data_IF_800769343072
#
_entry.id   IF_800769343072
#
_cell.length_a   1.000
_cell.length_b   1.000
_cell.length_c   1.000
_cell.angle_alpha   90.00
_cell.angle_beta   90.00
_cell.angle_gamma   90.00
#
_symmetry.space_group_name_H-M   'P 1'
#
loop_
_entity.id
_entity.type
_entity.pdbx_description
1 polymer ?
#
# COMPACT_ATOMS: atom_id res chain seq x y z
N UNK A 1 2.63 -8.30 -11.63
CA UNK A 1 3.89 -7.35 -10.80
C UNK A 1 4.06 -6.92 -11.56
N UNK A 2 5.26 -7.18 -12.76
CA UNK A 2 6.07 -6.22 -13.80
C UNK A 2 5.25 -5.73 -14.58
N UNK A 3 4.11 -5.75 -15.23
CA UNK A 3 2.97 -4.90 -15.71
C UNK A 3 2.37 -4.23 -15.37
N UNK A 4 1.87 -4.30 -14.22
CA UNK A 4 1.35 -3.42 -13.00
C UNK A 4 2.18 -2.05 -12.85
N UNK A 5 3.37 -2.20 -12.36
CA UNK A 5 4.62 -1.13 -12.12
C UNK A 5 4.94 -0.43 -13.66
N UNK A 6 4.61 -1.23 -14.70
CA UNK A 6 4.55 -0.24 -15.46
C UNK A 6 4.03 0.57 -16.20
N UNK A 7 2.18 0.56 -15.25
CA UNK A 7 1.23 1.47 -16.05
C UNK A 7 1.50 2.50 -14.87
N UNK A 8 2.17 2.66 -13.39
CA UNK A 8 2.27 3.62 -12.26
C UNK A 8 3.50 4.65 -13.39
N UNK A 9 2.92 6.23 -12.72
CA UNK A 9 4.32 6.34 -13.05
C UNK A 9 5.07 6.60 -11.88
N UNK A 10 6.45 7.35 -12.04
CA UNK A 10 7.44 7.68 -10.93
C UNK A 10 6.77 8.12 -9.90
N UNK A 11 6.99 7.33 -8.66
CA UNK A 11 6.45 8.40 -7.29
C UNK A 11 6.59 10.24 -7.17
N UNK A 12 5.23 10.66 -7.03
CA UNK A 12 5.16 12.23 -7.22
C UNK A 12 6.42 12.55 -6.33
N UNK A 13 6.53 12.20 -5.21
CA UNK A 13 7.38 12.91 -4.06
C UNK A 13 8.87 12.59 -4.51
N UNK A 14 9.37 11.73 -4.54
CA UNK A 14 10.56 11.38 -4.60
C UNK A 14 11.24 11.43 -6.37
N UNK A 15 10.20 11.46 -7.25
CA UNK A 15 10.45 11.17 -8.54
C UNK A 15 11.21 9.70 -9.21
N UNK A 16 11.00 8.89 -7.98
CA UNK A 16 11.82 7.82 -8.27
C UNK A 16 10.96 6.69 -8.95
N UNK A 17 11.47 5.69 -9.53
CA UNK A 17 10.75 4.53 -9.89
C UNK A 17 10.48 3.38 -8.94
N UNK A 18 9.35 2.72 -9.12
CA UNK A 18 9.09 1.40 -8.17
C UNK A 18 10.02 0.46 -8.03
N UNK A 19 10.20 -0.06 -7.19
CA UNK A 19 11.18 -1.20 -7.13
C UNK A 19 9.96 -2.45 -7.15
N UNK A 20 10.80 -3.50 -8.77
CA UNK A 20 9.49 -4.37 -8.33
C UNK A 20 9.70 -5.62 -7.53
N UNK A 21 10.69 -5.66 -6.78
CA UNK A 21 10.56 -6.62 -5.36
C UNK A 21 9.84 -5.87 -4.68
N UNK A 22 9.04 -6.83 -3.99
CA UNK A 22 7.77 -6.51 -2.68
C UNK A 22 8.42 -6.33 -1.39
N UNK A 23 7.73 -5.27 -0.79
CA UNK A 23 8.19 -5.02 0.72
C UNK A 23 7.17 -6.12 1.44
N UNK A 24 6.12 -6.16 1.23
CA UNK A 24 4.93 -7.08 1.81
C UNK A 24 3.92 -7.42 0.38
N UNK A 25 3.63 -8.71 0.58
CA UNK A 25 2.36 -9.27 -0.80
C UNK A 25 1.57 -10.56 -0.22
N UNK A 26 0.35 -10.29 -0.13
CA UNK A 26 -0.35 -11.68 -0.04
C UNK A 26 -0.89 -11.92 -1.55
N UNK A 27 -0.40 -11.39 -2.68
CA UNK A 27 -0.79 -11.71 -3.66
C UNK A 27 -1.46 -12.85 -4.14
N UNK A 28 -2.52 -13.40 -4.78
CA UNK A 28 -3.23 -14.81 -5.11
C UNK A 28 -3.95 -14.08 -6.07
N UNK A 29 -3.58 -15.26 -7.28
CA UNK A 29 -4.15 -14.83 -8.81
C UNK A 29 -5.44 -15.48 -8.38
N UNK A 30 -6.38 -16.11 -7.49
CA UNK A 30 -7.28 -16.39 -7.48
C UNK A 30 -8.29 -15.92 -6.09
N UNK A 31 -7.60 -14.79 -5.36
CA UNK A 31 -8.25 -13.91 -4.53
C UNK A 31 -9.12 -13.19 -5.21
N UNK A 32 -10.60 -13.07 -4.67
CA UNK A 32 -11.12 -11.84 -4.99
C UNK A 32 -10.52 -10.38 -4.89
N UNK A 33 -9.72 -10.09 -3.99
CA UNK A 33 -8.53 -8.90 -3.34
C UNK A 33 -7.49 -9.41 -2.88
N UNK A 34 -6.22 -9.20 -3.51
CA UNK A 34 -4.93 -9.49 -2.72
C UNK A 34 -4.08 -7.83 -3.18
N UNK A 35 -3.11 -7.89 -2.48
CA UNK A 35 -1.86 -7.04 -2.92
C UNK A 35 -0.59 -7.10 -2.61
N UNK A 36 -0.02 -6.23 -3.65
CA UNK A 36 1.64 -6.08 -3.22
C UNK A 36 2.21 -4.61 -2.43
N UNK A 37 2.66 -4.95 -1.68
CA UNK A 37 3.37 -3.30 -1.05
C UNK A 37 4.85 -3.40 -1.61
N UNK A 38 4.82 -2.31 -2.46
CA UNK A 38 6.22 -2.04 -2.90
C UNK A 38 6.51 -0.12 -2.29
N UNK A 39 8.07 -0.37 -2.62
CA UNK A 39 8.47 1.08 -2.23
C UNK A 39 9.65 1.05 -3.29
N UNK A 40 10.23 2.42 -3.67
CA UNK A 40 11.13 3.16 -4.67
C UNK A 40 12.51 2.67 -4.48
N UNK A 41 12.88 2.61 -5.95
CA UNK A 41 14.12 2.58 -5.86
C UNK A 41 15.53 2.91 -5.16
N UNK A 42 16.54 2.16 -4.70
CA UNK A 42 17.12 3.03 -3.45
C UNK A 42 16.26 3.33 -2.24
N UNK A 43 15.25 2.96 -1.85
CA UNK A 43 14.57 3.32 -0.73
C UNK A 43 15.34 3.04 0.86
N UNK A 44 14.75 4.57 1.48
CA UNK A 44 15.30 4.44 2.99
C UNK A 44 13.77 3.94 3.44
N UNK A 45 14.15 4.08 4.94
CA UNK A 45 12.91 3.37 5.78
C UNK A 45 12.00 4.35 5.62
N UNK A 46 11.80 5.58 5.45
CA UNK A 46 10.90 6.83 5.52
C UNK A 46 10.65 7.06 4.08
N UNK A 47 10.51 6.08 3.07
CA UNK A 47 10.52 6.17 1.51
C UNK A 47 8.86 5.54 1.21
N UNK A 48 8.38 6.19 0.62
CA UNK A 48 7.32 6.16 0.11
C UNK A 48 6.92 4.79 0.05
N UNK A 49 5.57 3.99 0.29
CA UNK A 49 4.96 2.65 -0.27
C UNK A 49 3.84 2.63 -0.61
N UNK A 50 3.51 2.22 -1.99
CA UNK A 50 2.42 2.13 -2.96
C UNK A 50 1.97 0.18 -2.27
N UNK A 51 0.44 0.38 -2.22
CA UNK A 51 -0.05 -0.88 -2.21
C UNK A 51 -0.90 -1.34 -3.80
N UNK A 52 -0.57 -2.06 -4.47
CA UNK A 52 -0.77 -2.67 -5.59
C UNK A 52 -2.07 -3.17 -5.15
N UNK A 53 -2.96 -3.40 -5.73
CA UNK A 53 -4.17 -4.38 -5.64
C UNK A 53 -4.90 -5.10 -6.81
N UNK A 54 -4.78 -6.25 -6.38
CA UNK A 54 -5.03 -6.85 -7.70
C UNK A 54 -6.59 -7.27 -7.38
N UNK A 55 -7.80 -7.69 -7.92
CA UNK A 55 -8.74 -9.06 -8.57
C UNK A 55 -8.33 -10.06 -9.53
N UNK A 56 -8.19 -11.36 -8.78
CA UNK A 56 -8.18 -12.51 -9.14
C UNK A 56 -6.76 -12.24 -10.61
N UNK A 57 -5.66 -11.90 -10.17
CA UNK A 57 -4.45 -11.68 -10.41
C UNK A 57 -4.20 -10.43 -11.58
N UNK A 58 -5.08 -9.65 -11.64
CA UNK A 58 -5.28 -8.39 -12.56
C UNK A 58 -5.13 -7.21 -11.97
N UNK A 59 -3.72 -6.31 -12.05
CA UNK A 59 -4.10 -4.91 -11.33
C UNK A 59 -5.43 -4.52 -11.64
N UNK A 60 -5.70 -3.71 -10.62
CA UNK A 60 -7.52 -2.95 -10.76
C UNK A 60 -6.89 -1.61 -10.14
N UNK A 61 -5.77 -1.51 -9.43
CA UNK A 61 -5.27 0.22 -9.04
C UNK A 61 -4.69 0.10 -7.88
N UNK A 62 -4.63 0.95 -7.16
CA UNK A 62 -3.65 1.41 -6.16
C UNK A 62 -4.67 1.28 -4.68
N UNK A 63 -3.76 1.42 -3.58
CA UNK A 63 -4.95 1.49 -2.29
C UNK A 63 -5.41 2.39 -2.01
N UNK A 64 -4.20 3.57 -2.23
CA UNK A 64 -4.41 5.25 -2.08
C UNK A 64 -3.81 5.97 -3.07
N UNK A 65 -4.65 7.30 -3.50
CA UNK A 65 -4.37 7.61 -4.54
C UNK A 65 -2.66 8.52 -4.65
N UNK A 66 -2.33 8.33 -3.22
CA UNK A 66 -1.01 8.73 -3.14
C UNK A 66 -0.31 7.75 -1.88
N UNK A 67 1.36 7.71 -2.55
CA UNK A 67 2.30 7.04 -1.65
C UNK A 67 2.74 7.44 0.01
N UNK A 68 2.32 6.43 0.91
CA UNK A 68 2.70 6.25 2.31
C UNK A 68 3.68 5.68 2.42
N UNK A 69 4.66 6.04 3.24
CA UNK A 69 5.87 5.70 3.89
C UNK A 69 5.68 4.64 5.45
N UNK A 70 6.02 3.74 5.80
CA UNK A 70 6.10 2.61 6.81
C UNK A 70 4.49 1.78 6.24
N UNK A 71 3.99 1.70 5.18
CA UNK A 71 2.68 1.24 5.04
C UNK A 71 3.42 -0.27 4.96
N UNK A 72 1.98 -1.12 5.82
CA UNK A 72 2.36 -2.85 6.23
C UNK A 72 1.25 -3.38 6.04
N UNK A 73 1.07 -4.49 5.15
CA UNK A 73 0.42 -5.92 4.85
C UNK A 73 0.16 -6.43 6.55
N UNK A 74 -1.35 -6.27 6.46
CA UNK A 74 -1.50 -7.08 7.75
C UNK A 74 -2.24 -9.07 7.48
N UNK A 75 -0.95 -9.32 6.65
CA UNK A 75 -1.56 -10.78 6.47
C UNK A 75 -2.57 -11.48 7.16
N UNK A 76 -2.07 -11.58 8.20
CA UNK A 76 -2.77 -12.54 9.12
C UNK A 76 -4.79 -11.91 9.50
N UNK A 77 -5.22 -10.59 8.83
CA UNK A 77 -6.28 -10.10 9.41
C UNK A 77 -6.68 -9.94 7.33
N UNK A 78 -6.03 -10.32 6.78
CA UNK A 78 -6.74 -10.32 5.35
C UNK A 78 -7.04 -11.67 4.80
N UNK A 79 -8.14 -11.86 4.06
CA UNK A 79 -8.81 -12.96 3.34
C UNK A 79 -9.00 -13.16 2.25
N UNK A 80 -9.28 -13.96 1.17
CA UNK A 80 -9.33 -14.06 -0.04
C UNK A 80 -10.41 -12.67 -0.71
N UNK A 81 -10.88 -11.57 -0.11
CA UNK A 81 -11.63 -11.01 -0.98
C UNK A 81 -11.54 -9.68 0.29
N UNK A 82 -10.64 -9.15 1.13
CA UNK A 82 -10.28 -8.46 2.35
C UNK A 82 -8.51 -8.31 1.80
N UNK A 83 -8.30 -7.29 2.07
CA UNK A 83 -7.22 -7.01 2.36
C UNK A 83 -6.96 -5.68 3.33
N UNK A 84 -6.62 -6.04 4.49
CA UNK A 84 -5.78 -4.91 5.71
C UNK A 84 -4.79 -4.49 5.72
N UNK A 85 -4.42 -2.97 5.78
CA UNK A 85 -3.07 -2.47 5.71
C UNK A 85 -3.29 -1.46 6.92
N UNK A 86 -1.80 -1.71 7.76
CA UNK A 86 -2.16 -0.45 8.75
C UNK A 86 -0.68 0.62 7.78
N UNK A 87 -1.06 2.09 8.62
CA UNK A 87 -0.47 2.90 7.89
C UNK A 87 0.29 3.84 9.38
N UNK A 88 1.02 4.25 9.41
CA UNK A 88 1.62 4.64 10.56
C UNK A 88 2.76 5.95 10.25
N UNK A 89 2.19 7.29 11.23
CA UNK A 89 2.57 8.35 11.00
C UNK A 89 2.48 8.94 12.67
N UNK A 90 2.83 10.49 12.19
CA UNK A 90 3.75 11.03 13.61
C UNK A 90 4.38 10.39 14.68
N UNK A 91 5.64 9.46 14.20
CA UNK A 91 6.72 8.78 15.08
C UNK A 91 7.62 9.86 15.52
N UNK A 92 8.05 9.53 16.45
CA UNK A 92 9.34 10.67 17.02
C UNK A 92 10.77 10.60 16.22
N UNK A 93 10.62 9.31 15.56
CA UNK A 93 12.30 8.84 14.43
C UNK A 93 11.46 7.98 13.71
N UNK A 94 12.26 7.76 12.16
CA UNK A 94 12.37 6.62 10.94
C UNK A 94 12.06 5.33 12.40
N UNK A 95 13.27 4.87 13.01
CA UNK A 95 13.60 3.82 13.23
C UNK A 95 12.37 3.66 14.42
N UNK A 96 11.58 4.49 14.83
CA UNK A 96 10.90 4.41 16.00
C UNK A 96 9.10 3.79 15.99
N UNK A 97 8.52 3.35 16.92
CA UNK A 97 7.32 2.03 16.67
C UNK A 97 6.82 3.43 17.50
N UNK A 98 6.75 4.27 17.87
CA UNK A 98 5.54 5.01 18.90
C UNK A 98 5.15 5.92 18.00
N UNK A 99 4.63 5.65 16.76
CA UNK A 99 4.04 6.35 15.98
C UNK A 99 2.34 6.39 16.53
N UNK A 100 1.28 6.54 15.00
CA UNK A 100 -0.22 6.46 15.70
C UNK A 100 -0.02 5.80 14.11
N UNK A 101 -0.89 4.41 14.50
CA UNK A 101 -1.62 3.09 13.51
C UNK A 101 -2.60 2.99 12.96
N UNK A 102 -2.81 3.78 11.36
CA UNK A 102 -4.39 3.43 10.87
C UNK A 102 -4.19 2.42 10.37
N UNK A 103 -4.85 1.72 10.72
CA UNK A 103 -5.80 0.21 10.00
C UNK A 103 -7.15 0.73 8.97
N UNK A 104 -6.51 0.09 7.92
CA UNK A 104 -7.35 -0.14 6.65
C UNK A 104 -7.56 -1.11 6.41
N UNK A 105 -8.85 -1.56 5.84
CA UNK A 105 -9.79 -2.75 4.98
C UNK A 105 -10.00 -2.04 3.67
N UNK A 106 -9.55 -3.02 2.62
CA UNK A 106 -9.94 -2.44 1.75
C UNK A 106 -10.55 -3.88 0.86
N UNK A 107 -11.88 -3.74 0.24
CA UNK A 107 -12.92 -5.18 -0.55
C UNK A 107 -13.36 -4.40 -1.72
N UNK A 108 -13.25 -6.38 -2.47
CA UNK A 108 -13.54 -6.18 -3.93
C UNK A 108 -15.11 -5.82 -3.57
N UNK A 109 -15.77 -4.58 -4.48
CA UNK A 109 -16.95 -4.06 -4.50
C UNK A 109 -17.69 -4.21 -6.01
N UNK A 110 -17.70 -5.51 -6.84
CA UNK A 110 -18.08 -5.69 -8.46
C UNK A 110 -17.05 -5.43 -9.17
N UNK A 111 -16.98 -4.23 -9.52
CA UNK A 111 -16.41 -3.46 -10.06
C UNK A 111 -14.75 -2.50 -9.98
N UNK A 112 -14.91 -2.08 -8.42
CA UNK A 112 -13.31 -1.70 -7.64
C UNK A 112 -13.26 -2.02 -6.62
N UNK A 113 -12.03 -1.71 -5.94
CA UNK A 113 -11.63 -1.67 -4.64
C UNK A 113 -12.67 -0.21 -3.73
N UNK A 114 -13.21 -0.97 -2.89
CA UNK A 114 -13.80 -0.13 -2.22
C UNK A 114 -12.88 -0.37 -0.26
N UNK A 115 -12.48 1.06 -0.07
CA UNK A 115 -11.97 1.60 1.06
C UNK A 115 -12.84 1.37 1.87
N UNK A 116 -13.08 0.66 3.62
CA UNK A 116 -14.00 0.57 4.42
C UNK A 116 -13.64 1.43 5.72
N UNK A 117 -12.58 1.79 5.64
CA UNK A 117 -12.32 2.55 6.94
C UNK A 117 -12.09 4.23 6.33
N UNK A 118 -11.69 5.09 7.53
CA UNK A 118 -11.22 6.44 7.17
C UNK A 118 -9.74 5.98 6.26
N UNK A 119 -9.44 6.91 5.57
CA UNK A 119 -8.04 7.28 5.46
C UNK A 119 -7.31 7.21 5.98
N UNK A 120 -5.69 6.90 5.95
CA UNK A 120 -4.80 7.78 6.27
C UNK A 120 -4.39 9.07 6.66
N UNK A 121 -4.42 9.61 7.73
CA UNK A 121 -4.09 10.91 7.89
C UNK A 121 -2.75 11.27 6.88
N UNK A 122 -2.57 12.07 5.79
CA UNK A 122 -2.20 12.99 4.61
C UNK A 122 -0.68 12.94 5.46
N UNK A 123 0.27 12.21 4.69
CA UNK A 123 2.02 12.51 4.88
C UNK A 123 2.48 14.03 5.28
N UNK A 124 1.39 14.63 4.44
CA UNK A 124 2.16 16.16 4.43
C UNK A 124 1.02 17.08 4.95
N UNK A 125 0.23 16.60 6.18
CA UNK A 125 -0.51 17.43 7.45
C UNK A 125 0.39 17.61 8.17
N UNK A 126 0.58 18.89 8.95
CA UNK A 126 1.33 20.01 10.06
C UNK A 126 1.14 18.96 10.88
N UNK A 127 1.97 19.14 11.79
CA UNK A 127 1.64 18.40 13.53
C UNK A 127 1.29 19.35 14.09
#
# INVERSE_FOLDING_TARGET
MAAALATLPPDKKTGRPWNPTPEFSDYDPCAELSAVVVTVVDATRSSPDEALMFHRGQFVGTATPEAYPFTQLEAPASTDDLVVLTYRSRQSCDACEDGVLTVVGFQWQGDHVQMLDPPPDPWDSPP
#
